data_IF_534274885656
#
_entry.id   IF_534274885656
#
_cell.length_a   1.000
_cell.length_b   1.000
_cell.length_c   1.000
_cell.angle_alpha   90.00
_cell.angle_beta   90.00
_cell.angle_gamma   90.00
#
_symmetry.space_group_name_H-M   'P 1'
#
loop_
_entity.id
_entity.type
_entity.pdbx_description
1 polymer ?
#
# COMPACT_ATOMS: atom_id res chain seq x y z
N UNK A 1 -29.35 19.09 -35.48
CA UNK A 1 -30.18 18.51 -34.57
C UNK A 1 -28.81 18.67 -33.59
N UNK A 2 -28.82 19.61 -32.23
CA UNK A 2 -27.88 20.20 -31.23
C UNK A 2 -27.84 19.24 -30.66
N UNK A 3 -26.57 18.18 -29.87
CA UNK A 3 -26.36 17.77 -29.20
C UNK A 3 -25.52 18.63 -28.18
N UNK A 4 -26.64 18.65 -26.76
CA UNK A 4 -26.18 19.57 -25.75
C UNK A 4 -25.37 18.63 -24.85
N UNK A 5 -23.94 19.79 -24.51
CA UNK A 5 -23.07 18.78 -23.48
C UNK A 5 -23.52 19.73 -22.30
N UNK A 6 -23.11 18.79 -21.70
CA UNK A 6 -23.56 18.79 -20.20
C UNK A 6 -22.46 19.07 -19.51
N UNK A 7 -22.15 20.37 -19.19
CA UNK A 7 -20.74 20.68 -18.45
C UNK A 7 -21.30 20.49 -16.89
N UNK A 8 -20.10 19.59 -16.45
CA UNK A 8 -20.28 19.52 -14.53
C UNK A 8 -19.51 20.45 -14.21
N UNK A 9 -19.16 21.01 -13.60
CA UNK A 9 -17.94 21.66 -12.16
C UNK A 9 -17.66 20.62 -11.48
N UNK A 10 -16.20 20.45 -10.82
CA UNK A 10 -15.85 20.08 -9.95
C UNK A 10 -16.39 21.04 -8.46
N UNK A 11 -16.02 19.78 -7.31
CA UNK A 11 -16.20 20.94 -6.21
C UNK A 11 -14.88 22.35 -5.84
N UNK A 12 -14.28 22.39 -6.88
CA UNK A 12 -13.65 23.45 -6.95
C UNK A 12 -13.54 24.56 -8.17
N UNK A 13 -14.79 24.48 -8.65
CA UNK A 13 -15.27 25.38 -10.00
C UNK A 13 -14.88 25.19 -11.16
N UNK A 14 -13.88 23.79 -11.54
CA UNK A 14 -13.11 23.74 -13.03
C UNK A 14 -13.78 22.76 -13.69
N UNK A 15 -14.25 23.29 -14.80
CA UNK A 15 -15.11 22.57 -15.82
C UNK A 15 -14.26 21.34 -16.50
N UNK A 16 -14.89 20.36 -15.92
CA UNK A 16 -14.84 18.89 -16.44
C UNK A 16 -15.62 18.21 -18.11
N UNK A 17 -14.84 17.69 -19.22
CA UNK A 17 -15.29 17.91 -20.24
C UNK A 17 -16.13 16.07 -19.89
N UNK A 18 -17.34 16.28 -20.13
CA UNK A 18 -18.11 14.87 -20.50
C UNK A 18 -17.83 13.90 -21.48
N UNK A 19 -17.71 12.97 -22.09
CA UNK A 19 -17.59 12.52 -22.99
C UNK A 19 -19.40 12.11 -23.75
N UNK A 20 -19.91 12.39 -24.93
CA UNK A 20 -21.29 12.21 -25.15
C UNK A 20 -22.03 10.93 -24.99
N UNK A 21 -22.82 10.75 -24.34
CA UNK A 21 -23.48 9.66 -23.82
C UNK A 21 -24.08 8.94 -25.07
N UNK A 22 -23.61 7.72 -25.83
CA UNK A 22 -23.31 7.08 -27.27
C UNK A 22 -25.05 6.17 -26.52
N UNK A 23 -26.16 6.46 -27.42
CA UNK A 23 -27.47 6.14 -27.26
C UNK A 23 -27.19 4.48 -27.40
N UNK A 24 -27.50 3.79 -26.20
CA UNK A 24 -27.62 2.34 -25.94
C UNK A 24 -28.08 1.68 -27.00
N UNK A 25 -29.00 2.14 -28.48
CA UNK A 25 -29.61 1.37 -28.74
C UNK A 25 -29.08 0.96 -30.26
N UNK A 26 -27.85 1.01 -30.32
CA UNK A 26 -27.09 0.40 -31.23
C UNK A 26 -25.76 -1.01 -31.29
N UNK A 27 -25.83 -1.27 -30.14
CA UNK A 27 -25.52 -2.48 -30.02
C UNK A 27 -26.17 -3.80 -30.06
N UNK A 28 -26.17 -5.28 -30.60
CA UNK A 28 -26.88 -5.91 -31.04
C UNK A 28 -26.55 -7.29 -30.11
N UNK A 29 -27.92 -7.97 -29.45
CA UNK A 29 -27.78 -8.85 -27.99
C UNK A 29 -26.56 -9.67 -27.74
N UNK A 30 -26.02 -9.68 -28.58
CA UNK A 30 -24.81 -10.95 -28.73
C UNK A 30 -23.58 -10.23 -28.28
N UNK A 31 -23.43 -9.48 -28.55
CA UNK A 31 -22.26 -8.78 -28.24
C UNK A 31 -22.20 -8.36 -26.52
N UNK A 32 -23.39 -8.07 -26.48
CA UNK A 32 -23.18 -7.63 -24.67
C UNK A 32 -23.20 -9.07 -23.53
N UNK A 33 -23.87 -10.07 -24.27
CA UNK A 33 -23.23 -11.31 -23.50
C UNK A 33 -21.90 -11.69 -23.36
N UNK A 34 -21.62 -11.52 -24.29
CA UNK A 34 -19.80 -11.81 -24.35
C UNK A 34 -18.72 -11.30 -23.59
N UNK A 35 -18.67 -9.94 -23.28
CA UNK A 35 -18.11 -8.95 -22.56
C UNK A 35 -19.14 -9.07 -20.49
N UNK A 36 -20.13 -9.68 -20.56
CA UNK A 36 -20.67 -9.98 -19.11
C UNK A 36 -19.95 -11.33 -18.13
N UNK A 37 -19.51 -12.62 -19.18
CA UNK A 37 -18.62 -13.50 -18.59
C UNK A 37 -17.84 -13.48 -17.84
N UNK A 38 -16.78 -12.38 -18.39
CA UNK A 38 -15.78 -12.30 -17.76
C UNK A 38 -14.78 -11.67 -16.54
N UNK A 39 -15.86 -10.90 -16.05
CA UNK A 39 -15.80 -10.21 -14.69
C UNK A 39 -16.88 -10.28 -13.80
N UNK A 40 -16.41 -11.14 -12.52
CA UNK A 40 -17.79 -10.85 -11.61
C UNK A 40 -17.90 -9.63 -10.88
N UNK A 41 -18.88 -9.22 -11.31
CA UNK A 41 -19.59 -8.29 -10.83
C UNK A 41 -19.94 -8.34 -9.55
N UNK A 42 -19.17 -7.87 -8.31
CA UNK A 42 -19.38 -7.13 -7.02
C UNK A 42 -20.21 -6.03 -7.12
N UNK A 43 -21.53 -5.99 -7.32
CA UNK A 43 -22.26 -4.47 -6.62
C UNK A 43 -22.17 -4.69 -5.21
N UNK A 44 -21.44 -3.41 -4.85
CA UNK A 44 -21.82 -2.71 -3.68
C UNK A 44 -21.91 -1.11 -3.84
N UNK A 45 -22.75 -0.57 -3.49
CA UNK A 45 -23.27 0.70 -3.48
C UNK A 45 -22.78 1.38 -4.70
N UNK A 46 -23.14 0.47 -6.25
CA UNK A 46 -23.20 2.32 -6.74
C UNK A 46 -21.25 2.43 -7.71
N UNK A 47 -20.26 1.64 -7.26
CA UNK A 47 -19.52 1.87 -7.81
C UNK A 47 -18.39 0.62 -7.77
N UNK A 48 -18.34 0.06 -9.43
CA UNK A 48 -17.84 -0.94 -9.40
C UNK A 48 -16.08 -0.47 -9.22
N UNK A 49 -15.31 -0.90 -8.40
CA UNK A 49 -14.16 -1.28 -7.48
C UNK A 49 -13.73 -2.60 -8.22
N UNK A 50 -13.05 -2.43 -9.16
CA UNK A 50 -12.38 -3.71 -9.55
C UNK A 50 -10.98 -3.39 -8.96
N UNK A 51 -11.42 -4.47 -7.73
CA UNK A 51 -10.12 -4.44 -6.24
C UNK A 51 -9.29 -5.46 -7.34
N UNK A 52 -8.31 -5.24 -7.75
CA UNK A 52 -6.85 -5.77 -9.08
C UNK A 52 -6.30 -5.92 -7.09
N UNK A 53 -6.29 -7.46 -6.67
CA UNK A 53 -4.94 -7.98 -5.79
C UNK A 53 -3.95 -8.15 -6.44
N UNK A 54 -2.99 -7.49 -5.81
CA UNK A 54 -1.43 -7.87 -6.31
C UNK A 54 -1.32 -9.31 -5.70
N UNK A 55 -1.74 -9.85 -4.50
CA UNK A 55 -1.59 -11.42 -4.09
C UNK A 55 -2.99 -11.70 -3.47
N UNK A 56 -3.07 -13.54 -3.05
CA UNK A 56 -3.92 -13.53 -2.15
C UNK A 56 -3.14 -14.63 -1.22
N UNK A 57 -3.61 -14.16 -0.14
CA UNK A 57 -3.07 -15.19 0.95
C UNK A 57 -4.44 -15.65 2.08
N UNK A 58 -4.44 -17.33 1.80
CA UNK A 58 -5.87 -17.70 2.23
C UNK A 58 -6.89 -16.84 1.63
N UNK A 59 -7.67 -16.60 2.43
CA UNK A 59 -8.73 -15.92 2.64
C UNK A 59 -8.79 -14.25 2.18
N UNK A 60 -7.28 -13.70 2.63
CA UNK A 60 -7.04 -12.24 2.70
C UNK A 60 -6.44 -11.68 1.25
N UNK A 61 -7.00 -10.94 0.95
CA UNK A 61 -6.51 -9.86 -0.27
C UNK A 61 -5.37 -8.68 0.01
N UNK A 62 -4.27 -9.29 -0.75
CA UNK A 62 -3.69 -7.43 -0.46
C UNK A 62 -3.35 -6.67 -1.54
N UNK A 63 -3.53 -5.30 -1.89
CA UNK A 63 -3.75 -4.41 -2.77
C UNK A 63 -3.07 -3.06 -2.58
N UNK A 64 -3.34 -2.30 -3.66
CA UNK A 64 -2.85 -0.66 -3.40
C UNK A 64 -3.61 -0.11 -2.69
N UNK A 65 -3.12 0.29 -1.73
CA UNK A 65 -4.15 1.55 -0.83
C UNK A 65 -5.00 2.42 -1.64
N UNK A 66 -5.66 2.61 -1.30
CA UNK A 66 -6.57 3.82 -1.74
C UNK A 66 -6.91 5.00 -1.12
N UNK A 67 -7.03 5.78 -1.05
CA UNK A 67 -7.64 7.14 -0.13
C UNK A 67 -8.68 6.90 0.74
N UNK A 68 -10.17 6.36 0.45
CA UNK A 68 -11.15 5.77 1.25
C UNK A 68 -10.58 4.81 1.85
N UNK A 69 -9.07 4.11 1.97
CA UNK A 69 -8.37 3.33 3.07
C UNK A 69 -7.77 4.05 4.58
N UNK A 70 -7.76 5.20 3.91
CA UNK A 70 -6.90 6.30 5.26
C UNK A 70 -7.39 5.92 6.56
N UNK A 71 -8.72 6.19 6.75
CA UNK A 71 -9.46 5.59 8.34
C UNK A 71 -9.23 4.60 8.64
N UNK A 72 -8.96 3.55 8.29
CA UNK A 72 -8.75 2.52 8.48
C UNK A 72 -7.50 2.15 8.89
N UNK A 73 -6.76 2.31 8.12
CA UNK A 73 -5.34 2.64 8.53
C UNK A 73 -4.58 3.32 9.12
N UNK A 74 -5.27 4.35 9.51
CA UNK A 74 -4.83 5.58 10.91
C UNK A 74 -5.71 4.82 11.93
N UNK A 75 -6.66 4.16 11.96
CA UNK A 75 -7.48 3.33 13.10
C UNK A 75 -6.48 2.17 13.64
N UNK A 76 -5.76 1.39 12.58
CA UNK A 76 -4.74 -0.23 12.47
C UNK A 76 -3.54 0.43 13.62
N UNK A 77 -3.33 1.75 12.71
CA UNK A 77 -1.71 2.30 13.59
C UNK A 77 -1.95 2.56 15.01
N UNK A 78 -3.38 2.96 15.30
CA UNK A 78 -3.11 3.46 16.83
C UNK A 78 -3.29 2.58 17.18
N UNK A 79 -4.07 1.52 17.01
CA UNK A 79 -4.40 0.11 18.09
C UNK A 79 -2.74 -1.01 17.56
N UNK A 80 -2.17 -0.85 16.58
CA UNK A 80 -0.90 -2.15 16.94
C UNK A 80 0.07 -1.63 17.12
N UNK A 81 0.39 0.22 16.63
CA UNK A 81 1.93 0.32 16.91
C UNK A 81 1.72 1.63 18.02
N UNK A 82 3.26 2.16 18.52
CA UNK A 82 3.43 2.46 19.66
C UNK A 82 3.62 3.96 19.27
N UNK A 83 4.31 4.20 17.73
CA UNK A 83 4.48 5.10 16.97
C UNK A 83 3.11 5.56 16.28
N UNK A 84 2.53 6.92 16.18
CA UNK A 84 1.47 7.07 15.84
C UNK A 84 2.41 8.66 14.76
N UNK A 85 1.89 8.45 13.30
CA UNK A 85 1.86 10.06 12.52
C UNK A 85 0.53 10.82 12.64
N UNK A 86 0.72 11.30 11.54
CA UNK A 86 -0.47 12.50 11.39
C UNK A 86 -1.13 12.43 10.26
N UNK A 87 -2.41 12.41 9.92
CA UNK A 87 -2.98 11.99 8.96
C UNK A 87 -2.62 12.34 7.40
N UNK A 88 -2.22 13.49 7.74
CA UNK A 88 -1.78 14.38 6.38
C UNK A 88 0.20 13.21 6.75
N UNK A 89 0.60 13.20 7.08
CA UNK A 89 1.72 12.21 6.98
C UNK A 89 1.21 10.68 6.13
N UNK A 90 0.17 10.43 6.49
CA UNK A 90 -0.43 9.26 5.53
C UNK A 90 -1.07 9.30 4.22
N UNK A 91 -1.81 10.68 3.65
CA UNK A 91 -2.03 11.69 2.84
C UNK A 91 -0.74 11.40 1.40
N UNK A 92 0.45 12.00 2.35
CA UNK A 92 1.49 12.48 2.06
C UNK A 92 2.25 11.38 1.10
N UNK A 93 2.24 10.17 2.11
CA UNK A 93 2.85 8.54 1.74
C UNK A 93 2.05 8.10 0.63
N UNK A 94 0.81 8.48 0.76
CA UNK A 94 -0.07 7.56 -0.81
C UNK A 94 0.11 8.41 -2.15
N UNK A 95 0.44 9.71 -1.79
CA UNK A 95 0.63 10.20 -3.41
C UNK A 95 1.92 10.23 -3.48
N UNK A 96 3.01 10.08 -3.05
CA UNK A 96 4.59 9.84 -3.12
C UNK A 96 4.83 8.81 -3.84
N UNK A 97 4.33 7.60 -3.03
CA UNK A 97 4.37 6.29 -3.43
C UNK A 97 3.48 5.06 -3.21
N UNK A 98 2.40 5.32 -4.09
CA UNK A 98 1.00 4.53 -3.71
C UNK A 98 2.01 3.17 -4.57
N UNK A 99 2.53 3.03 -4.55
CA UNK A 99 3.28 1.53 -5.26
C UNK A 99 3.51 0.63 -4.47
N UNK A 100 4.14 1.17 -3.16
CA UNK A 100 4.73 0.89 -2.22
C UNK A 100 3.73 1.27 -1.06
N UNK A 101 2.77 1.54 -0.87
CA UNK A 101 1.30 1.82 0.44
C UNK A 101 0.41 0.93 -0.17
N UNK A 102 0.51 -0.52 0.52
CA UNK A 102 -0.39 -1.74 0.08
C UNK A 102 -1.16 -1.95 2.01
N UNK A 103 -2.31 -2.47 1.39
CA UNK A 103 -3.36 -2.78 1.85
C UNK A 103 -3.81 -4.55 1.98
N UNK A 104 -3.96 -4.97 3.51
CA UNK A 104 -4.56 -6.37 3.47
C UNK A 104 -5.91 -6.42 3.61
N UNK A 105 -6.54 -6.81 3.17
CA UNK A 105 -8.50 -6.85 3.73
C UNK A 105 -8.48 -8.50 3.69
N UNK A 106 -9.93 -8.42 4.26
CA UNK A 106 -10.66 -9.28 4.82
C UNK A 106 -11.93 -10.22 3.78
N UNK A 107 -12.22 -11.37 3.78
CA UNK A 107 -13.18 -11.59 2.76
C UNK A 107 -14.64 -10.47 2.62
N UNK A 108 -14.64 -9.59 3.61
CA UNK A 108 -15.38 -8.67 3.54
C UNK A 108 -14.97 -7.56 3.31
N UNK A 109 -14.22 -7.00 2.64
CA UNK A 109 -13.44 -5.93 2.48
C UNK A 109 -13.00 -5.30 3.65
N UNK A 110 -12.85 -5.36 4.74
CA UNK A 110 -12.20 -4.65 5.70
C UNK A 110 -10.69 -5.16 6.01
N UNK A 111 -10.19 -3.62 5.44
CA UNK A 111 -9.00 -3.59 5.93
C UNK A 111 -8.30 -3.96 7.47
N UNK A 112 -7.21 -4.99 7.58
CA UNK A 112 -6.61 -5.03 8.34
C UNK A 112 -5.34 -5.29 8.58
N UNK A 113 -4.91 -4.94 7.69
CA UNK A 113 -3.15 -4.69 8.13
C UNK A 113 -2.98 -3.48 6.79
N UNK A 114 -1.49 -2.81 7.12
CA UNK A 114 -1.39 -2.13 5.62
C UNK A 114 0.19 -2.51 5.93
N UNK A 115 1.10 -1.67 4.83
CA UNK A 115 2.35 -1.29 4.72
C UNK A 115 2.45 0.14 3.87
N UNK A 116 3.47 0.78 4.57
CA UNK A 116 3.72 2.09 4.21
C UNK A 116 5.03 2.35 3.91
N UNK A 117 5.74 2.88 3.00
CA UNK A 117 7.00 2.99 2.47
C UNK A 117 7.39 3.73 1.96
N UNK A 118 8.62 4.90 1.87
CA UNK A 118 8.66 6.02 0.97
C UNK A 118 10.33 5.56 0.49
N UNK A 119 10.15 6.25 -0.96
CA UNK A 119 11.08 5.84 -1.66
C UNK A 119 12.14 7.24 -1.83
N UNK A 120 13.66 7.48 -1.49
CA UNK A 120 14.11 8.15 -0.97
C UNK A 120 16.11 8.29 -1.92
N UNK A 121 16.34 8.83 -1.70
CA UNK A 121 17.93 9.37 -2.52
C UNK A 121 18.40 9.50 -1.45
N UNK A 122 19.99 8.88 -1.16
CA UNK A 122 20.74 9.00 0.39
C UNK A 122 21.98 8.02 -0.35
N UNK A 123 22.60 8.16 0.84
CA UNK A 123 23.92 7.07 1.27
C UNK A 123 23.28 5.50 1.61
N UNK A 124 23.94 4.90 0.69
CA UNK A 124 23.62 3.52 1.17
C UNK A 124 23.50 3.00 2.04
N UNK A 125 23.43 2.18 2.79
CA UNK A 125 23.83 1.40 3.68
C UNK A 125 24.42 0.01 3.46
N UNK A 126 24.40 -0.56 2.15
CA UNK A 126 25.11 -1.71 1.90
C UNK A 126 26.18 -1.64 1.45
N UNK A 127 26.73 -0.50 0.99
CA UNK A 127 27.84 -0.26 0.56
C UNK A 127 28.90 1.15 0.83
N UNK A 128 29.81 0.84 1.53
CA UNK A 128 30.70 1.95 2.19
C UNK A 128 30.56 2.57 1.56
N UNK A 129 30.80 2.85 0.36
CA UNK A 129 30.31 4.52 -0.28
C UNK A 129 29.70 4.58 -1.17
N UNK A 130 28.78 5.18 -2.20
CA UNK A 130 28.32 5.96 -2.76
C UNK A 130 26.84 6.58 -2.18
N UNK A 131 25.55 6.79 -3.50
CA UNK A 131 24.16 6.91 -3.41
C UNK A 131 23.55 5.84 -3.83
N UNK A 132 22.62 5.94 -2.81
CA UNK A 132 21.65 4.71 -3.59
C UNK A 132 19.68 5.08 -3.89
N UNK A 133 19.31 4.75 -4.10
CA UNK A 133 17.88 4.67 -4.36
C UNK A 133 17.43 3.82 -3.56
N UNK A 134 16.73 4.33 -2.14
CA UNK A 134 16.33 3.40 -1.41
C UNK A 134 15.10 3.10 -1.05
N UNK A 135 14.17 1.71 -0.86
CA UNK A 135 13.12 2.31 -0.23
C UNK A 135 13.07 2.20 1.34
N UNK A 136 12.57 2.69 1.81
CA UNK A 136 12.36 2.93 3.27
C UNK A 136 10.99 2.50 3.54
N UNK A 137 10.98 1.33 4.12
CA UNK A 137 10.04 0.95 5.00
C UNK A 137 9.43 1.34 6.25
N UNK A 138 8.01 2.70 6.29
CA UNK A 138 8.15 3.61 7.44
C UNK A 138 7.20 2.76 8.57
N UNK A 139 6.40 2.10 8.16
CA UNK A 139 5.21 1.55 9.12
C UNK A 139 4.65 0.03 8.20
N UNK A 140 4.64 -0.95 8.83
CA UNK A 140 3.87 -2.17 8.52
C UNK A 140 3.10 -2.72 9.74
N UNK A 141 1.92 -2.63 9.94
CA UNK A 141 0.89 -3.61 10.82
C UNK A 141 0.25 -4.34 10.40
N UNK A 142 -0.26 -5.38 11.20
CA UNK A 142 -1.89 -5.99 10.80
C UNK A 142 -2.24 -6.31 12.30
N UNK A 143 -3.61 -6.07 12.59
CA UNK A 143 -4.32 -6.39 13.48
C UNK A 143 -4.12 -7.74 14.26
N UNK A 144 -4.28 -7.30 15.62
CA UNK A 144 -3.78 -8.89 16.45
C UNK A 144 -4.24 -10.30 15.98
N UNK A 145 -5.60 -10.20 16.03
CA UNK A 145 -6.40 -11.11 15.57
C UNK A 145 -6.48 -11.80 14.28
N UNK A 146 -5.47 -11.31 13.54
CA UNK A 146 -5.29 -11.56 12.54
C UNK A 146 -3.87 -11.99 11.89
N UNK A 147 -2.77 -11.95 12.71
CA UNK A 147 -1.68 -11.81 12.81
C UNK A 147 -1.19 -13.90 13.31
N UNK A 148 -0.05 -14.05 12.73
CA UNK A 148 0.57 -15.65 12.27
C UNK A 148 0.16 -15.92 11.51
N UNK A 149 -0.40 -15.50 10.33
CA UNK A 149 -1.12 -15.91 9.09
C UNK A 149 -0.14 -15.44 7.92
N UNK A 150 1.19 -15.12 8.08
CA UNK A 150 1.93 -14.96 6.90
C UNK A 150 1.18 -13.17 6.16
N UNK A 151 0.87 -12.80 6.62
CA UNK A 151 -0.10 -11.49 5.94
C UNK A 151 1.19 -10.25 6.15
N UNK A 152 1.97 -9.78 7.01
CA UNK A 152 2.79 -9.01 7.25
C UNK A 152 4.36 -9.07 6.46
N UNK A 153 4.44 -11.31 5.83
CA UNK A 153 5.64 -11.56 5.34
C UNK A 153 4.98 -10.84 3.98
N UNK A 154 3.79 -11.58 3.77
CA UNK A 154 3.15 -10.87 2.52
C UNK A 154 3.07 -9.27 1.80
N UNK A 155 2.41 -8.78 2.84
CA UNK A 155 2.72 -6.89 2.46
C UNK A 155 4.45 -6.45 2.44
N UNK A 156 5.10 -6.93 3.12
CA UNK A 156 6.50 -6.71 2.96
C UNK A 156 7.06 -7.34 1.15
N UNK A 157 6.71 -8.22 0.93
CA UNK A 157 6.96 -9.05 0.05
C UNK A 157 6.74 -8.43 -1.33
N UNK A 158 5.34 -7.98 -1.33
CA UNK A 158 4.80 -6.66 -2.40
C UNK A 158 5.07 -5.47 -2.65
N UNK A 159 5.39 -4.99 -1.42
CA UNK A 159 6.05 -3.61 -1.32
C UNK A 159 7.57 -3.61 -1.85
N UNK A 160 8.07 -4.61 -1.68
CA UNK A 160 10.11 -4.85 -1.94
C UNK A 160 9.59 -5.00 -4.17
N UNK A 161 8.76 -6.08 -4.34
CA UNK A 161 8.52 -5.63 -5.52
C UNK A 161 8.51 -4.28 -6.36
N UNK A 162 7.42 -3.54 -5.13
CA UNK A 162 7.17 -1.86 -5.93
C UNK A 162 8.16 -1.29 -5.78
N UNK A 163 8.97 -1.78 -4.97
CA UNK A 163 10.62 -0.57 -4.50
C UNK A 163 11.39 -1.32 -5.58
N UNK A 164 11.44 -2.45 -6.10
CA UNK A 164 12.24 -2.70 -7.29
C UNK A 164 11.88 -2.28 -8.59
N UNK A 165 10.27 -2.18 -8.94
CA UNK A 165 9.77 -1.37 -10.63
C UNK A 165 10.08 0.22 -10.49
N UNK A 166 10.18 0.76 -8.96
CA UNK A 166 10.61 2.20 -8.72
C UNK A 166 12.42 2.02 -8.74
N UNK A 167 12.89 1.00 -9.30
CA UNK A 167 14.58 1.00 -9.17
C UNK A 167 15.07 1.39 -8.07
N UNK A 168 15.02 0.97 -7.20
CA UNK A 168 15.99 1.42 -5.55
C UNK A 168 16.66 -0.44 -5.40
N UNK A 169 17.70 0.43 -5.38
CA UNK A 169 18.62 -0.98 -5.08
C UNK A 169 19.09 -1.54 -3.84
N UNK A 170 18.33 -0.83 -3.04
CA UNK A 170 18.18 -1.23 -1.59
C UNK A 170 17.13 -1.15 -0.52
N UNK A 171 16.72 -1.50 -0.12
CA UNK A 171 15.70 -0.80 0.99
C UNK A 171 15.88 -1.57 2.67
N UNK A 172 15.30 -0.38 3.35
CA UNK A 172 15.61 -0.51 5.35
C UNK A 172 14.89 0.00 5.75
N UNK A 173 14.70 -0.70 7.14
CA UNK A 173 14.00 -0.11 8.10
C UNK A 173 14.58 0.00 9.38
N UNK A 174 13.69 -0.20 10.22
CA UNK A 174 14.08 0.54 12.12
C UNK A 174 13.04 -0.45 12.67
N UNK A 175 13.93 -1.59 13.42
CA UNK A 175 12.73 -2.13 14.27
C UNK A 175 13.38 -2.29 16.02
N UNK A 176 12.61 -2.11 16.74
CA UNK A 176 12.86 -2.26 17.96
C UNK A 176 13.50 -3.63 18.57
N UNK A 177 14.39 -3.02 19.40
CA UNK A 177 16.00 -4.15 19.52
C UNK A 177 14.74 -5.93 20.71
N UNK A 178 13.57 -5.31 20.94
CA UNK A 178 12.97 -5.98 21.34
C UNK A 178 11.75 -6.70 20.81
N UNK A 179 11.68 -6.43 19.71
CA UNK A 179 10.67 -6.96 18.57
C UNK A 179 10.97 -8.37 18.04
N UNK A 180 11.06 -9.54 18.65
CA UNK A 180 11.92 -10.94 18.13
C UNK A 180 11.11 -11.19 16.71
N UNK A 181 9.71 -11.01 16.84
CA UNK A 181 9.22 -11.28 15.82
C UNK A 181 9.22 -10.82 14.59
N UNK A 182 9.18 -9.32 14.56
CA UNK A 182 9.30 -8.59 13.07
C UNK A 182 10.88 -8.72 13.10
N UNK A 183 12.29 -9.04 13.80
CA UNK A 183 13.60 -9.49 13.33
C UNK A 183 13.35 -10.67 12.92
N UNK A 184 12.82 -11.18 13.18
CA UNK A 184 12.67 -12.90 12.45
C UNK A 184 12.21 -12.99 11.44
N UNK A 185 10.93 -11.70 10.89
CA UNK A 185 10.47 -11.78 10.01
C UNK A 185 11.51 -11.36 8.90
N UNK A 186 11.87 -10.19 9.18
CA UNK A 186 12.95 -9.40 8.22
C UNK A 186 13.89 -10.74 8.27
N UNK A 187 15.00 -11.28 8.99
CA UNK A 187 16.09 -12.00 8.66
C UNK A 187 15.24 -13.10 7.34
N UNK A 188 14.31 -13.50 7.66
CA UNK A 188 13.66 -14.58 7.13
C UNK A 188 13.49 -13.76 5.68
N UNK A 189 13.56 -12.45 5.63
CA UNK A 189 13.10 -11.89 4.37
C UNK A 189 14.65 -11.80 3.41
N UNK A 190 15.85 -11.89 4.34
CA UNK A 190 16.71 -11.69 4.02
C UNK A 190 17.39 -10.38 4.33
N UNK A 191 17.07 -9.64 5.48
CA UNK A 191 17.21 -8.04 5.76
C UNK A 191 18.50 -8.74 6.93
N UNK A 192 19.60 -7.68 6.49
CA UNK A 192 20.53 -7.95 7.75
C UNK A 192 21.01 -6.42 8.40
N UNK A 193 21.12 -6.64 10.20
CA UNK A 193 21.10 -5.36 10.83
C UNK A 193 22.59 -5.11 10.40
N UNK A 194 22.73 -3.81 9.78
CA UNK A 194 23.76 -2.66 9.55
C UNK A 194 24.47 -2.25 11.02
N UNK A 195 23.45 -1.26 12.11
CA UNK A 195 23.72 -0.69 13.35
C UNK A 195 22.50 -0.67 14.27
N UNK A 196 23.03 0.00 14.91
CA UNK A 196 21.95 -0.20 16.17
C UNK A 196 21.83 1.41 16.14
N UNK A 197 20.60 2.00 16.47
CA UNK A 197 20.69 3.14 16.89
C UNK A 197 19.97 3.38 18.42
N UNK A 198 20.86 4.22 19.34
CA UNK A 198 20.84 4.18 20.49
C UNK A 198 19.61 5.03 20.76
N UNK A 199 18.56 4.48 21.68
CA UNK A 199 17.61 5.65 22.29
C UNK A 199 16.88 6.03 21.09
N UNK A 200 16.20 5.67 20.11
CA UNK A 200 15.62 6.18 19.23
C UNK A 200 14.34 6.38 18.97
N UNK A 201 13.61 5.03 20.11
CA UNK A 201 12.33 5.27 20.24
C UNK A 201 12.00 6.20 21.67
N UNK A 202 10.48 6.99 21.48
CA UNK A 202 10.42 8.19 22.23
C UNK A 202 10.43 7.86 23.77
N UNK A 203 10.59 6.04 24.01
CA UNK A 203 10.54 5.66 25.28
C UNK A 203 11.85 4.94 25.77
N UNK A 204 12.71 5.51 24.68
CA UNK A 204 14.40 5.50 24.97
C UNK A 204 14.81 4.27 24.43
N UNK A 205 13.71 3.07 23.69
CA UNK A 205 14.13 2.11 23.15
C UNK A 205 15.35 2.24 21.99
N UNK A 206 16.37 0.73 22.06
CA UNK A 206 16.68 1.34 20.59
C UNK A 206 16.48 0.21 19.67
N UNK A 207 16.67 1.25 18.52
CA UNK A 207 16.19 0.07 17.07
C UNK A 207 17.31 -0.61 16.67
N UNK A 208 17.25 -1.71 16.06
CA UNK A 208 18.23 -1.90 14.68
C UNK A 208 17.90 -1.44 13.63
N UNK A 209 18.62 -0.79 12.80
CA UNK A 209 18.58 -0.40 11.40
C UNK A 209 18.79 -1.71 10.79
N UNK A 210 18.11 -2.15 10.01
CA UNK A 210 18.18 -3.36 9.34
C UNK A 210 17.97 -3.39 7.85
N UNK A 211 19.02 -3.77 6.83
CA UNK A 211 19.02 -3.16 5.76
C UNK A 211 18.98 -4.69 4.60
N UNK A 212 18.59 -3.99 3.05
CA UNK A 212 19.08 -5.53 2.23
C UNK A 212 18.96 -4.98 0.51
N UNK A 213 19.91 -5.57 0.26
CA UNK A 213 19.90 -5.14 -1.80
C UNK A 213 18.71 -5.78 -2.15
N UNK A 214 18.00 -5.02 -3.39
CA UNK A 214 17.13 -5.60 -3.73
C UNK A 214 17.08 -5.93 -5.60
#
# INVERSE_FOLDING_TARGET
MRVAERVIEDMRGREILTWPAVPIKLFHPIVFNFVLSLVPLFQFRGRVVQNIFLRRVGKYGIRKCLVEDLPSIISINWAALPEHYSDSFFEERLRESPETFLVAEDEKATIIGYIMCRIEYGFSHMKKYGLARKGHVVSVAVLEAHRGQGLGKALMEEALKGMRDRGCSETYLEVRVSNDAAITMYRNLAFQTVTTHHGYYRDGEDAYLMSKAL
#
